data_IF_004168375685
#
_entry.id   IF_004168375685
#
_cell.length_a   1.000
_cell.length_b   1.000
_cell.length_c   1.000
_cell.angle_alpha   90.00
_cell.angle_beta   90.00
_cell.angle_gamma   90.00
#
_symmetry.space_group_name_H-M   'P 1'
#
loop_
_entity.id
_entity.type
_entity.pdbx_description
1 polymer ?
#
# COMPACT_ATOMS: atom_id res chain seq x y z
N UNK A 1 -76.55 -0.67 -2.12
CA UNK A 1 -75.85 0.52 -2.86
C UNK A 1 -74.90 0.17 -3.55
N UNK A 2 -74.91 0.58 -5.12
CA UNK A 2 -73.75 0.03 -5.82
C UNK A 2 -73.17 1.39 -6.13
N UNK A 3 -71.83 1.29 -6.40
CA UNK A 3 -71.29 2.26 -7.34
C UNK A 3 -69.90 2.16 -7.10
N UNK A 4 -69.10 1.37 -8.58
CA UNK A 4 -68.46 1.99 -9.84
C UNK A 4 -67.13 2.31 -9.67
N UNK A 5 -65.90 1.13 -9.54
CA UNK A 5 -64.88 1.67 -9.84
C UNK A 5 -64.31 1.40 -11.35
N UNK A 6 -64.92 2.54 -11.47
CA UNK A 6 -64.12 2.61 -13.35
C UNK A 6 -62.90 2.55 -13.47
N UNK A 7 -61.97 1.69 -14.08
CA UNK A 7 -61.14 1.56 -14.59
C UNK A 7 -60.39 2.71 -15.22
N UNK A 8 -59.85 3.45 -15.02
CA UNK A 8 -58.83 4.32 -16.38
C UNK A 8 -58.15 3.80 -16.63
N UNK A 9 -58.16 3.20 -17.68
CA UNK A 9 -56.88 2.51 -18.74
C UNK A 9 -56.45 3.95 -19.46
N UNK A 10 -55.29 4.14 -18.80
CA UNK A 10 -54.39 5.30 -19.45
C UNK A 10 -53.54 4.35 -20.47
N UNK A 11 -54.31 4.97 -22.10
CA UNK A 11 -53.56 4.88 -23.13
C UNK A 11 -52.47 4.97 -23.73
N UNK A 12 -51.25 4.87 -23.37
CA UNK A 12 -50.04 5.38 -23.77
C UNK A 12 -49.77 5.58 -24.98
N UNK A 13 -49.45 6.94 -25.07
CA UNK A 13 -49.38 7.25 -26.70
C UNK A 13 -48.58 6.76 -27.82
N UNK A 14 -48.87 5.98 -28.74
CA UNK A 14 -47.97 5.58 -29.52
C UNK A 14 -46.78 6.52 -30.14
N UNK A 15 -45.78 6.40 -29.56
CA UNK A 15 -44.36 7.27 -30.23
C UNK A 15 -43.01 7.09 -29.24
N UNK A 16 -43.24 6.84 -28.07
CA UNK A 16 -42.11 6.81 -27.41
C UNK A 16 -41.72 5.45 -27.86
N UNK A 17 -40.64 5.85 -29.22
CA UNK A 17 -39.56 5.26 -29.04
C UNK A 17 -38.55 5.07 -28.25
N UNK A 18 -38.41 3.71 -27.69
CA UNK A 18 -37.51 2.99 -26.49
C UNK A 18 -36.53 3.41 -27.20
N UNK A 19 -36.04 4.38 -26.62
CA UNK A 19 -34.38 5.06 -27.12
C UNK A 19 -33.57 3.93 -26.79
N UNK A 20 -32.86 3.59 -27.63
CA UNK A 20 -31.96 2.11 -28.10
C UNK A 20 -30.68 2.69 -26.71
N UNK A 21 -30.76 1.67 -25.83
CA UNK A 21 -29.46 1.68 -24.83
C UNK A 21 -28.01 2.09 -25.89
N UNK A 22 -27.87 3.63 -25.57
CA UNK A 22 -26.67 3.84 -26.71
C UNK A 22 -25.73 2.61 -26.31
N UNK A 23 -24.99 1.29 -27.08
CA UNK A 23 -24.43 0.76 -26.86
C UNK A 23 -23.41 1.46 -26.01
N UNK A 24 -22.31 1.60 -24.72
CA UNK A 24 -21.22 2.05 -24.41
C UNK A 24 -20.26 1.96 -25.29
N UNK A 25 -19.33 2.58 -25.89
CA UNK A 25 -18.31 2.07 -26.23
C UNK A 25 -17.66 0.85 -25.72
N UNK A 26 -17.44 -0.04 -26.46
CA UNK A 26 -16.91 -1.19 -26.32
C UNK A 26 -15.58 -0.99 -25.70
N UNK A 27 -15.46 -1.01 -24.32
CA UNK A 27 -13.79 -0.78 -23.94
C UNK A 27 -13.46 -1.58 -23.76
N UNK A 28 -11.87 -0.99 -25.43
CA UNK A 28 -11.01 -1.60 -25.67
C UNK A 28 -10.13 -2.01 -24.42
N UNK A 29 -9.54 -3.37 -24.46
CA UNK A 29 -9.10 -4.22 -23.70
C UNK A 29 -8.14 -3.11 -22.83
N UNK A 30 -7.95 -3.75 -21.56
CA UNK A 30 -6.62 -3.29 -20.81
C UNK A 30 -4.98 -3.45 -21.19
N UNK A 31 -5.28 -4.19 -22.05
CA UNK A 31 -4.07 -5.17 -22.59
C UNK A 31 -3.18 -4.12 -23.32
N UNK A 32 -2.99 -2.83 -23.24
CA UNK A 32 -2.22 -1.95 -23.85
C UNK A 32 -1.14 -1.41 -22.30
N UNK A 33 -2.73 -1.10 -21.55
CA UNK A 33 -2.11 -0.40 -20.07
C UNK A 33 -1.37 -1.70 -19.31
N UNK A 34 -1.15 -3.14 -19.20
CA UNK A 34 -0.89 -3.93 -18.64
C UNK A 34 0.66 -4.30 -19.56
N UNK A 35 0.89 -4.48 -20.81
CA UNK A 35 2.06 -4.29 -21.36
C UNK A 35 3.39 -2.99 -20.72
N UNK A 36 2.83 -2.09 -21.11
CA UNK A 36 3.46 -1.17 -20.37
C UNK A 36 4.20 -0.78 -19.15
N UNK A 37 2.96 -1.30 -17.76
CA UNK A 37 3.24 -1.15 -16.77
C UNK A 37 4.26 -2.72 -16.34
N UNK A 38 4.25 -4.11 -17.29
CA UNK A 38 5.16 -4.59 -17.19
C UNK A 38 6.86 -4.62 -17.67
N UNK A 39 6.53 -3.75 -18.42
CA UNK A 39 8.10 -2.96 -19.85
C UNK A 39 8.43 -2.15 -18.01
N UNK A 40 7.93 -1.21 -17.37
CA UNK A 40 8.37 0.08 -16.52
C UNK A 40 8.77 -1.39 -15.61
N UNK A 41 8.01 -1.87 -14.48
CA UNK A 41 8.05 -2.97 -13.96
C UNK A 41 9.86 -3.71 -14.28
N UNK A 42 10.12 -3.85 -15.36
CA UNK A 42 11.08 -4.57 -15.53
C UNK A 42 12.53 -4.05 -15.92
N UNK A 43 12.28 -2.31 -16.21
CA UNK A 43 13.25 -1.83 -16.18
C UNK A 43 13.50 -1.40 -14.52
N UNK A 44 12.61 -1.09 -13.72
CA UNK A 44 13.17 -1.06 -12.81
C UNK A 44 13.46 -2.06 -12.07
N UNK A 45 13.39 -3.54 -12.40
CA UNK A 45 13.88 -4.60 -11.98
C UNK A 45 15.69 -4.84 -12.28
N UNK A 46 15.61 -4.33 -13.44
CA UNK A 46 17.08 -4.20 -14.11
C UNK A 46 18.50 -3.25 -13.86
N UNK A 47 17.56 -2.14 -13.40
CA UNK A 47 18.37 -0.98 -12.76
C UNK A 47 18.66 -1.09 -11.39
N UNK A 48 17.80 -1.94 -10.28
CA UNK A 48 17.93 -2.08 -9.04
C UNK A 48 18.73 -3.28 -8.61
N UNK A 49 18.94 -4.22 -9.79
CA UNK A 49 19.74 -5.12 -9.87
C UNK A 49 21.40 -4.46 -9.79
N UNK A 50 21.40 -3.68 -10.51
CA UNK A 50 23.07 -2.94 -10.79
C UNK A 50 23.16 -2.08 -8.74
N UNK A 51 22.38 -2.32 -8.20
CA UNK A 51 22.63 -1.72 -6.61
C UNK A 51 23.55 -2.20 -5.95
N UNK A 52 23.33 -3.89 -6.15
CA UNK A 52 24.37 -4.27 -5.28
C UNK A 52 25.61 -4.88 -6.05
N UNK A 53 25.95 -4.22 -7.18
CA UNK A 53 27.05 -4.55 -8.26
C UNK A 53 28.27 -3.37 -7.72
N UNK A 54 29.67 -3.72 -7.97
CA UNK A 54 30.46 -3.06 -7.31
C UNK A 54 30.43 -1.85 -7.89
N UNK A 55 30.00 -1.30 -9.13
CA UNK A 55 29.84 -0.46 -9.94
C UNK A 55 28.97 0.57 -8.84
N UNK A 56 28.06 0.86 -8.14
CA UNK A 56 27.80 1.74 -7.17
C UNK A 56 28.31 2.04 -5.76
N UNK A 57 28.80 3.45 -5.38
CA UNK A 57 28.94 3.83 -4.04
C UNK A 57 28.06 3.72 -3.01
N UNK A 58 27.75 4.02 -2.20
CA UNK A 58 26.10 4.22 -1.33
C UNK A 58 25.36 5.62 -1.84
N UNK A 59 26.12 6.65 -2.13
CA UNK A 59 25.74 7.94 -2.38
C UNK A 59 25.33 8.12 -3.74
N UNK A 60 25.89 7.13 -4.69
CA UNK A 60 25.20 6.75 -6.02
C UNK A 60 24.10 5.62 -5.61
N UNK A 61 24.30 4.95 -5.00
CA UNK A 61 23.00 3.62 -4.59
C UNK A 61 21.66 4.79 -4.66
N UNK A 62 21.59 5.73 -4.03
CA UNK A 62 20.72 7.20 -3.14
C UNK A 62 20.15 7.90 -4.28
N UNK A 63 21.17 8.44 -5.49
CA UNK A 63 21.28 8.71 -6.44
C UNK A 63 20.61 8.28 -7.78
N UNK A 64 20.86 7.07 -7.88
CA UNK A 64 20.10 6.29 -8.38
C UNK A 64 18.60 5.37 -8.18
N UNK A 65 18.26 5.42 -6.89
CA UNK A 65 17.45 4.90 -6.17
C UNK A 65 16.00 5.89 -6.31
N UNK A 66 16.47 7.81 -5.99
CA UNK A 66 15.88 8.58 -6.67
C UNK A 66 15.51 8.89 -7.38
N UNK A 67 16.44 8.51 -8.66
CA UNK A 67 16.43 8.71 -10.47
C UNK A 67 15.42 7.69 -10.37
N UNK A 68 15.55 6.26 -10.01
CA UNK A 68 14.45 4.99 -10.24
C UNK A 68 12.65 5.61 -9.93
N UNK A 69 12.98 6.06 -8.89
CA UNK A 69 11.44 6.84 -8.09
C UNK A 69 10.88 7.65 -9.21
N UNK A 70 11.57 8.66 -9.28
CA UNK A 70 10.78 9.57 -10.54
C UNK A 70 11.11 9.40 -11.83
N UNK A 71 12.02 8.04 -12.09
CA UNK A 71 11.30 7.41 -13.75
C UNK A 71 10.24 6.74 -13.28
N UNK A 72 9.93 5.89 -12.45
CA UNK A 72 8.71 4.95 -12.19
C UNK A 72 7.14 5.95 -12.22
N UNK A 73 7.78 7.05 -11.21
CA UNK A 73 6.43 8.12 -11.20
C UNK A 73 5.99 8.81 -12.41
N UNK A 74 6.95 9.05 -12.98
CA UNK A 74 6.31 9.45 -14.55
C UNK A 74 5.89 8.39 -15.83
N UNK A 75 6.68 7.46 -15.33
CA UNK A 75 5.66 6.33 -15.83
C UNK A 75 4.75 6.21 -15.97
N UNK A 76 4.35 6.19 -14.66
CA UNK A 76 2.85 5.96 -13.93
C UNK A 76 1.86 7.21 -14.41
N UNK A 77 2.32 8.41 -14.25
CA UNK A 77 1.32 9.49 -14.79
C UNK A 77 1.37 9.44 -16.00
N UNK A 78 1.88 8.89 -16.40
CA UNK A 78 1.90 8.68 -17.90
C UNK A 78 1.02 7.92 -18.96
N UNK A 79 1.01 6.40 -17.82
CA UNK A 79 0.04 5.31 -17.75
C UNK A 79 -1.53 6.22 -17.44
N UNK A 80 -1.46 6.52 -16.28
CA UNK A 80 -2.76 7.69 -16.00
C UNK A 80 -2.97 8.51 -16.53
N UNK A 81 -2.54 8.95 -16.97
CA UNK A 81 -3.36 9.92 -18.52
C UNK A 81 -3.79 9.64 -19.40
N UNK A 82 -2.91 8.53 -20.11
CA UNK A 82 -2.98 7.62 -21.28
C UNK A 82 -4.57 6.98 -21.33
N UNK A 83 -4.62 6.54 -19.89
CA UNK A 83 -5.67 5.73 -19.72
C UNK A 83 -6.69 6.53 -19.38
N UNK A 84 -6.98 7.93 -19.52
CA UNK A 84 -7.63 8.92 -18.48
C UNK A 84 -8.27 9.09 -16.97
N UNK A 85 -7.75 8.33 -16.34
CA UNK A 85 -8.03 7.82 -15.23
C UNK A 85 -7.96 9.72 -14.24
N UNK A 86 -9.20 9.84 -13.32
CA UNK A 86 -9.30 11.12 -12.85
C UNK A 86 -8.35 11.21 -11.67
N UNK A 87 -7.37 10.19 -11.64
CA UNK A 87 -6.76 9.76 -10.44
C UNK A 87 -4.74 10.46 -10.72
N UNK A 88 -4.64 10.26 -11.99
CA UNK A 88 -3.45 10.74 -12.91
C UNK A 88 -2.61 11.79 -11.77
N UNK A 89 -3.39 13.09 -11.24
CA UNK A 89 -2.89 14.18 -10.07
C UNK A 89 -2.76 13.22 -8.85
N UNK A 90 -3.22 12.37 -8.67
CA UNK A 90 -2.93 12.01 -6.76
C UNK A 90 -2.25 11.13 -6.59
N UNK A 91 -1.12 12.02 -5.64
CA UNK A 91 -0.16 11.18 -4.98
C UNK A 91 0.15 10.01 -4.44
N UNK A 92 -1.39 9.65 -3.81
CA UNK A 92 -1.46 8.50 -3.38
C UNK A 92 -0.99 7.10 -3.76
N UNK A 93 -1.32 7.13 -5.33
CA UNK A 93 -0.77 5.78 -6.49
C UNK A 93 0.40 5.86 -7.01
N UNK A 94 1.40 6.87 -6.09
CA UNK A 94 3.07 6.90 -6.49
C UNK A 94 3.19 6.19 -4.86
N UNK A 95 3.01 6.53 -4.05
CA UNK A 95 3.58 5.88 -2.56
C UNK A 95 4.07 4.65 -3.02
N UNK A 96 3.51 4.01 -2.65
CA UNK A 96 3.77 2.22 -2.40
C UNK A 96 5.04 1.75 -3.41
N UNK A 97 4.75 2.15 -4.95
CA UNK A 97 6.00 1.66 -5.60
C UNK A 97 7.23 2.62 -5.13
N UNK A 98 7.26 4.11 -4.89
CA UNK A 98 8.62 4.88 -4.41
C UNK A 98 8.89 3.82 -3.01
N UNK A 99 7.79 3.51 -2.20
CA UNK A 99 8.39 2.88 -0.95
C UNK A 99 9.17 1.63 -1.33
N UNK A 100 8.42 1.12 -1.94
CA UNK A 100 9.13 -0.19 -2.49
C UNK A 100 10.56 -0.66 -3.42
N UNK A 101 10.61 0.58 -4.09
CA UNK A 101 12.16 1.14 -4.43
C UNK A 101 13.13 1.51 -3.45
N UNK A 102 13.02 2.34 -2.74
CA UNK A 102 13.57 2.73 -1.65
C UNK A 102 13.66 1.70 -0.25
N UNK A 103 12.98 0.15 -0.40
CA UNK A 103 12.91 -0.88 0.55
C UNK A 103 13.98 -1.33 -0.35
N UNK A 104 13.92 -1.84 -1.70
CA UNK A 104 14.59 -2.73 -2.60
C UNK A 104 16.48 -2.19 -2.22
N UNK A 105 16.35 -0.74 -2.27
CA UNK A 105 17.41 0.15 -2.05
C UNK A 105 18.57 -0.31 -1.32
N UNK A 106 17.94 -0.18 0.65
CA UNK A 106 18.12 -0.07 1.30
C UNK A 106 18.61 -1.72 1.81
N UNK A 107 17.79 -2.14 1.30
CA UNK A 107 18.23 -3.67 1.25
C UNK A 107 19.83 -4.29 0.63
N UNK A 108 19.49 -3.54 -0.51
CA UNK A 108 20.88 -3.96 -1.75
C UNK A 108 22.24 -2.77 -0.52
N UNK A 109 21.92 -2.51 0.09
CA UNK A 109 23.00 -1.86 0.94
C UNK A 109 23.69 -2.38 1.99
N UNK A 110 22.74 -3.40 2.21
CA UNK A 110 23.11 -4.16 3.39
C UNK A 110 24.51 -5.45 3.18
N UNK A 111 26.00 -4.54 3.98
CA UNK A 111 27.18 -5.47 3.30
C UNK A 111 26.92 -6.76 4.12
N UNK A 112 25.98 -7.65 4.96
CA UNK A 112 26.01 -8.49 5.52
C UNK A 112 24.93 -9.94 4.69
N UNK A 113 24.24 -9.04 3.70
CA UNK A 113 23.61 -9.94 2.82
C UNK A 113 24.43 -10.85 1.73
N UNK A 114 24.14 -12.11 1.27
CA UNK A 114 24.46 -12.66 0.43
C UNK A 114 24.08 -11.54 -1.19
N UNK A 115 24.70 -11.69 -2.30
CA UNK A 115 23.96 -11.04 -3.20
C UNK A 115 22.46 -11.79 -3.57
N UNK A 116 22.16 -12.87 -3.49
CA UNK A 116 20.82 -13.26 -4.08
C UNK A 116 19.97 -13.15 -3.38
N UNK A 117 19.87 -12.48 -1.52
CA UNK A 117 18.99 -12.13 -1.15
C UNK A 117 18.64 -10.48 -1.60
N UNK A 118 19.78 -9.39 -1.95
CA UNK A 118 18.82 -8.31 -2.54
C UNK A 118 18.52 -8.57 -4.09
N UNK A 119 19.41 -9.84 -4.56
CA UNK A 119 18.62 -9.63 -6.28
C UNK A 119 17.18 -10.30 -6.10
N UNK A 120 17.04 -10.92 -4.90
CA UNK A 120 15.52 -11.71 -5.09
C UNK A 120 14.85 -10.46 -4.17
N UNK A 121 14.82 -9.50 -3.18
CA UNK A 121 14.42 -8.41 -2.98
C UNK A 121 13.93 -7.28 -4.02
N UNK A 122 14.87 -7.03 -5.14
CA UNK A 122 14.64 -6.65 -6.36
C UNK A 122 13.55 -7.23 -7.00
N UNK A 123 13.53 -8.22 -7.57
CA UNK A 123 12.46 -9.04 -8.01
C UNK A 123 11.51 -8.99 -7.68
N UNK A 124 11.06 -9.28 -6.29
CA UNK A 124 9.84 -8.81 -5.42
C UNK A 124 9.56 -7.39 -5.29
N UNK A 125 10.75 -6.28 -6.11
CA UNK A 125 10.09 -4.81 -5.91
C UNK A 125 9.70 -4.83 -7.35
N UNK A 126 10.06 -5.22 -8.54
CA UNK A 126 9.55 -5.43 -10.10
C UNK A 126 8.25 -6.00 -9.44
N UNK A 127 7.99 -6.51 -8.76
CA UNK A 127 6.37 -7.78 -8.76
C UNK A 127 5.41 -6.75 -7.92
N UNK A 128 6.16 -6.10 -6.93
CA UNK A 128 4.95 -5.11 -6.25
C UNK A 128 4.94 -3.83 -6.95
N UNK A 129 5.84 -2.93 -7.48
CA UNK A 129 5.58 -2.16 -8.23
C UNK A 129 4.22 -2.31 -9.29
N UNK A 130 4.51 -3.35 -10.12
CA UNK A 130 3.43 -4.20 -10.95
C UNK A 130 1.97 -4.38 -10.60
N UNK A 131 2.23 -5.04 -8.94
CA UNK A 131 0.81 -5.08 -8.52
C UNK A 131 0.28 -4.34 -7.58
N UNK A 132 0.73 -3.46 -7.43
CA UNK A 132 0.23 -1.88 -6.98
C UNK A 132 -0.27 -1.06 -8.15
N UNK A 133 0.32 -0.77 -8.83
CA UNK A 133 0.00 0.10 -10.11
C UNK A 133 -0.80 -0.32 -10.76
N UNK A 134 -1.26 -2.11 -10.93
CA UNK A 134 -2.00 -2.39 -11.85
C UNK A 134 -3.36 -2.43 -10.71
N UNK A 135 -3.44 -2.75 -9.74
CA UNK A 135 -4.57 -2.27 -9.14
C UNK A 135 -5.67 -1.04 -8.80
N UNK A 136 -4.07 -0.27 -8.94
CA UNK A 136 -4.81 1.46 -8.84
C UNK A 136 -5.01 1.78 -10.42
N UNK A 137 -4.59 1.38 -11.66
CA UNK A 137 -5.21 1.46 -12.79
C UNK A 137 -6.06 1.13 -12.97
N UNK A 138 -6.55 -0.51 -12.23
CA UNK A 138 -7.58 -0.96 -12.45
C UNK A 138 -8.92 -0.42 -11.86
N UNK A 139 -8.61 0.23 -10.68
CA UNK A 139 -9.46 0.83 -9.95
C UNK A 139 -10.21 2.33 -10.74
N UNK A 140 -9.02 2.80 -11.08
CA UNK A 140 -9.25 4.14 -12.12
C UNK A 140 -10.50 3.85 -13.46
N UNK A 141 -10.33 2.43 -13.47
CA UNK A 141 -11.29 2.25 -14.64
C UNK A 141 -12.50 1.79 -14.00
N UNK A 142 -12.77 1.65 -12.88
CA UNK A 142 -13.58 1.04 -12.52
C UNK A 142 -14.00 0.05 -12.32
N UNK A 143 -12.82 -1.42 -12.66
CA UNK A 143 -12.80 -2.49 -12.83
C UNK A 143 -12.30 -3.31 -10.93
N UNK A 144 -12.25 -2.34 -10.22
CA UNK A 144 -11.86 -3.31 -8.81
C UNK A 144 -12.78 -4.53 -8.53
N UNK A 145 -11.90 -5.88 -7.89
CA UNK A 145 -12.52 -6.64 -7.41
C UNK A 145 -11.89 -6.96 -6.01
N UNK A 146 -12.37 -7.99 -5.54
CA UNK A 146 -12.08 -8.40 -4.06
C UNK A 146 -10.86 -8.75 -4.01
N UNK A 147 -9.84 -8.91 -4.68
CA UNK A 147 -8.64 -9.55 -5.08
C UNK A 147 -7.84 -8.52 -5.49
N UNK A 148 -7.93 -7.68 -5.78
CA UNK A 148 -7.43 -6.18 -6.33
C UNK A 148 -6.96 -5.62 -5.05
N UNK A 149 -8.46 -5.51 -4.01
CA UNK A 149 -8.13 -5.19 -2.27
C UNK A 149 -7.33 -6.11 -1.86
N UNK A 150 -7.22 -7.05 -1.89
CA UNK A 150 -5.98 -8.04 -1.19
C UNK A 150 -4.68 -7.82 -1.18
N UNK A 151 -4.15 -7.64 -2.88
CA UNK A 151 -3.26 -7.50 -3.33
C UNK A 151 -2.35 -6.13 -2.58
N UNK A 152 -3.09 -5.38 -2.91
CA UNK A 152 -2.87 -3.54 -2.46
C UNK A 152 -2.00 -4.00 -1.55
N UNK A 153 -3.33 -4.93 -0.04
CA UNK A 153 -2.81 -4.89 1.10
C UNK A 153 -1.82 -5.40 1.93
N UNK A 154 -1.83 -6.56 1.05
CA UNK A 154 -0.39 -7.67 1.16
C UNK A 154 0.96 -7.04 1.05
N UNK A 155 0.96 -6.15 -0.15
CA UNK A 155 1.59 -5.53 -0.84
C UNK A 155 2.35 -4.19 -0.07
N UNK A 156 1.36 -3.62 0.51
CA UNK A 156 1.62 -2.40 1.08
C UNK A 156 1.76 -3.03 2.83
N UNK A 157 1.77 -4.17 3.69
CA UNK A 157 2.09 -4.57 4.91
C UNK A 157 3.36 -4.86 4.18
N UNK A 158 3.83 -5.60 3.22
CA UNK A 158 5.35 -6.21 3.37
C UNK A 158 6.42 -5.53 3.16
N UNK A 159 5.66 -3.79 2.03
CA UNK A 159 7.11 -2.98 2.09
C UNK A 159 7.04 -2.48 3.38
N UNK A 160 6.06 -2.09 4.31
CA UNK A 160 6.12 -1.75 5.32
C UNK A 160 6.93 -2.47 6.47
N UNK A 161 6.69 -3.69 6.72
CA UNK A 161 7.95 -4.64 7.05
C UNK A 161 8.99 -4.54 6.82
N UNK A 162 9.37 -4.57 5.72
CA UNK A 162 10.68 -4.38 5.06
C UNK A 162 11.37 -3.22 5.54
N UNK A 163 10.58 -1.89 5.78
CA UNK A 163 11.10 -0.81 5.72
C UNK A 163 11.46 -0.65 7.30
N UNK A 164 10.43 -1.10 8.06
CA UNK A 164 10.34 -1.28 9.83
C UNK A 164 11.58 -1.80 10.16
N UNK A 165 11.76 -3.00 9.31
CA UNK A 165 12.92 -4.02 9.80
C UNK A 165 14.19 -3.05 9.46
N UNK A 166 14.32 -2.72 8.23
CA UNK A 166 15.58 -1.86 7.78
C UNK A 166 15.99 -1.15 8.78
N UNK A 167 15.16 0.06 8.97
CA UNK A 167 15.35 1.10 10.06
C UNK A 167 15.34 0.79 11.24
N UNK A 168 14.55 -0.04 11.88
CA UNK A 168 15.39 -0.89 13.49
C UNK A 168 16.50 -1.20 13.24
N UNK A 169 16.73 -1.69 12.66
CA UNK A 169 18.33 -2.69 12.14
C UNK A 169 19.32 -1.65 12.09
N UNK A 170 19.38 -0.29 11.04
CA UNK A 170 20.49 0.48 11.17
C UNK A 170 20.98 0.67 12.58
N UNK A 171 22.12 0.61 12.77
CA UNK A 171 22.80 0.67 14.12
C UNK A 171 23.63 2.27 14.01
N UNK A 172 23.56 2.85 12.54
CA UNK A 172 23.98 4.12 11.99
C UNK A 172 23.50 5.42 11.51
N UNK A 173 22.40 4.82 12.30
CA UNK A 173 20.77 5.69 12.21
C UNK A 173 20.42 6.06 13.95
N UNK A 174 20.88 7.23 14.08
CA UNK A 174 20.51 8.32 15.56
C UNK A 174 18.94 7.78 15.92
N UNK A 175 18.46 8.17 17.05
CA UNK A 175 17.23 6.94 17.95
C UNK A 175 16.14 7.70 16.99
N UNK A 176 16.13 9.41 16.94
CA UNK A 176 15.42 10.51 16.55
C UNK A 176 15.09 10.19 14.88
N UNK A 177 16.27 10.10 14.14
CA UNK A 177 16.14 9.19 12.76
C UNK A 177 15.37 8.01 12.23
N UNK A 178 15.24 7.84 13.35
CA UNK A 178 14.43 6.00 13.20
C UNK A 178 12.92 6.00 13.39
N UNK A 179 12.98 7.08 14.56
CA UNK A 179 11.56 6.98 14.51
C UNK A 179 10.64 8.11 13.64
N UNK A 180 11.47 9.21 13.32
CA UNK A 180 10.83 9.95 12.17
C UNK A 180 10.69 9.00 10.97
N UNK A 181 11.72 8.22 10.60
CA UNK A 181 11.57 7.48 9.17
C UNK A 181 10.58 6.45 9.67
N UNK A 182 9.66 6.01 10.76
CA UNK A 182 9.04 4.95 11.20
C UNK A 182 7.51 6.02 10.73
N UNK A 183 7.56 7.13 11.55
CA UNK A 183 6.27 7.94 11.15
C UNK A 183 6.32 8.26 9.46
N UNK A 184 7.42 8.19 9.12
CA UNK A 184 6.82 8.94 7.74
C UNK A 184 6.54 7.75 6.95
N UNK A 185 6.98 6.55 7.14
CA UNK A 185 6.73 5.23 5.97
C UNK A 185 4.94 5.23 6.49
N UNK A 186 4.62 5.31 8.08
CA UNK A 186 3.69 4.68 8.11
C UNK A 186 2.97 5.73 8.00
N UNK A 187 2.57 7.49 7.55
CA UNK A 187 2.16 8.24 7.48
C UNK A 187 1.98 8.08 6.00
N UNK A 188 2.43 7.94 4.34
CA UNK A 188 2.77 7.88 3.57
C UNK A 188 1.89 6.72 3.43
N UNK A 189 2.03 5.20 4.13
CA UNK A 189 1.31 4.05 3.65
C UNK A 189 -0.58 4.26 4.38
N UNK A 190 -0.34 5.01 5.47
CA UNK A 190 -1.58 4.98 5.92
C UNK A 190 -2.44 6.36 5.24
N UNK A 191 -1.84 7.28 4.59
CA UNK A 191 -2.43 8.29 3.23
C UNK A 191 -3.24 7.51 2.30
N UNK A 192 -2.61 6.79 1.68
CA UNK A 192 -2.47 6.07 0.90
C UNK A 192 -4.10 5.30 0.86
N UNK A 193 -3.40 4.08 1.78
CA UNK A 193 -4.95 3.21 2.31
C UNK A 193 -6.26 4.18 2.79
N UNK A 194 -6.43 5.54 3.47
CA UNK A 194 -7.45 6.05 3.76
C UNK A 194 -7.76 6.60 2.72
N UNK A 195 -7.42 7.51 1.60
CA UNK A 195 -7.38 8.09 0.65
C UNK A 195 -8.50 6.82 -0.04
N UNK A 196 -8.12 5.45 0.01
CA UNK A 196 -8.87 4.70 -0.35
C UNK A 196 -10.65 4.15 0.03
N UNK A 197 -10.52 4.69 1.50
CA UNK A 197 -11.49 4.58 2.17
C UNK A 197 -13.17 5.75 2.45
N UNK A 198 -12.21 6.32 2.00
CA UNK A 198 -12.52 8.55 2.30
C UNK A 198 -12.08 9.50 1.25
N UNK A 199 -13.35 10.11 0.53
CA UNK A 199 -12.87 11.22 -0.49
C UNK A 199 -12.35 12.34 0.15
N UNK A 200 -12.72 12.71 1.39
CA UNK A 200 -12.06 13.57 2.15
C UNK A 200 -11.16 13.42 2.66
N UNK A 201 -10.19 14.65 1.60
CA UNK A 201 -8.40 14.72 1.70
C UNK A 201 -8.15 14.91 3.85
N UNK A 202 -8.97 15.99 4.46
CA UNK A 202 -8.65 16.46 6.05
C UNK A 202 -8.80 14.85 6.61
N UNK A 203 -9.71 14.07 6.48
CA UNK A 203 -9.69 12.96 7.18
C UNK A 203 -8.68 12.01 6.72
N UNK A 204 -8.53 11.72 5.45
CA UNK A 204 -7.71 11.03 5.27
C UNK A 204 -5.92 11.23 5.91
N UNK A 205 -5.92 12.25 6.24
CA UNK A 205 -4.47 12.88 6.29
C UNK A 205 -4.59 12.49 7.72
N UNK A 206 -5.80 13.16 8.69
CA UNK A 206 -5.73 13.08 10.10
C UNK A 206 -5.75 11.75 10.34
N UNK A 207 -6.28 10.84 9.90
CA UNK A 207 -6.34 9.36 10.35
C UNK A 207 -4.54 8.89 9.69
N UNK A 208 -4.40 8.87 8.86
CA UNK A 208 -3.20 8.60 8.73
C UNK A 208 -1.58 9.28 9.88
N UNK A 209 -2.37 10.68 10.05
CA UNK A 209 -1.56 11.36 10.99
C UNK A 209 -1.49 10.48 12.78
N UNK A 210 -2.66 10.42 12.97
CA UNK A 210 -3.36 9.42 14.35
C UNK A 210 -2.57 7.83 14.12
N UNK A 211 -2.18 7.06 12.84
CA UNK A 211 -1.95 6.29 12.70
C UNK A 211 -0.21 5.78 12.92
N UNK A 212 0.63 7.12 12.08
CA UNK A 212 1.45 7.24 12.19
C UNK A 212 2.20 7.57 13.92
N UNK A 213 1.68 8.00 14.42
CA UNK A 213 1.71 8.45 15.64
C UNK A 213 1.61 7.66 16.81
N UNK A 214 0.83 6.78 16.23
CA UNK A 214 0.56 5.47 17.53
C UNK A 214 1.41 4.63 16.98
N UNK A 215 1.58 4.26 15.76
CA UNK A 215 3.29 3.26 15.61
C UNK A 215 4.33 3.59 16.03
N UNK A 216 4.25 5.07 16.01
CA UNK A 216 5.94 5.63 15.75
C UNK A 216 5.81 5.58 18.00
N UNK A 217 4.77 5.79 18.51
CA UNK A 217 5.00 5.99 19.98
C UNK A 217 5.14 4.25 20.50
N UNK A 218 4.33 3.79 19.90
CA UNK A 218 4.48 1.44 20.27
C UNK A 218 5.71 0.99 19.50
N UNK A 219 6.54 1.73 18.66
CA UNK A 219 8.23 1.82 18.31
C UNK A 219 8.95 2.11 19.35
N UNK A 220 8.56 3.42 19.76
CA UNK A 220 9.68 4.07 20.94
C UNK A 220 9.59 2.93 22.39
N UNK A 221 8.23 2.89 22.51
CA UNK A 221 8.26 1.97 23.41
C UNK A 221 8.82 0.49 23.68
N UNK A 222 8.80 -0.01 22.80
CA UNK A 222 9.20 -0.96 22.81
C UNK A 222 10.80 -1.39 22.54
N UNK A 223 11.12 -0.47 21.64
CA UNK A 223 12.48 -0.40 21.66
C UNK A 223 13.16 0.27 23.09
N UNK A 224 12.50 1.01 23.43
CA UNK A 224 13.38 1.76 24.52
C UNK A 224 13.13 1.04 26.10
N UNK A 225 11.84 0.19 26.26
CA UNK A 225 11.39 -0.40 27.46
C UNK A 225 11.47 -2.05 27.37
N UNK A 226 11.46 -2.84 26.11
CA UNK A 226 11.45 -4.30 26.16
C UNK A 226 13.04 -4.37 25.31
N UNK A 227 13.85 -4.15 24.91
CA UNK A 227 15.05 -4.07 24.00
C UNK A 227 15.40 -5.55 23.07
N UNK A 228 14.25 -5.34 23.00
CA UNK A 228 13.92 -6.65 21.91
C UNK A 228 14.27 -6.29 20.67
N UNK A 229 15.18 -7.43 19.88
CA UNK A 229 15.50 -7.51 18.33
C UNK A 229 14.88 -6.56 17.41
N UNK A 230 15.66 -6.00 16.46
CA UNK A 230 14.20 -5.05 15.60
C UNK A 230 13.44 -6.00 14.86
N UNK A 231 13.58 -7.01 14.39
CA UNK A 231 12.90 -8.60 13.82
C UNK A 231 11.75 -8.29 13.91
N UNK A 232 11.37 -8.47 15.55
CA UNK A 232 10.20 -8.66 16.34
C UNK A 232 9.84 -7.06 16.28
N UNK A 233 10.42 -6.15 17.03
CA UNK A 233 9.76 -5.27 16.75
C UNK A 233 9.03 -4.67 15.49
N UNK A 234 9.52 -4.87 14.46
CA UNK A 234 9.10 -4.56 12.90
C UNK A 234 8.07 -5.34 12.63
N UNK A 235 7.97 -6.85 13.06
CA UNK A 235 6.90 -7.58 12.84
C UNK A 235 5.65 -7.67 13.74
N UNK A 236 5.59 -7.06 14.89
CA UNK A 236 4.77 -6.06 15.44
C UNK A 236 4.27 -4.65 15.44
N UNK A 237 5.09 -3.87 14.69
CA UNK A 237 4.59 -2.63 14.53
C UNK A 237 3.95 -2.93 12.79
N UNK A 238 4.42 -4.01 12.16
CA UNK A 238 3.28 -4.15 10.97
C UNK A 238 2.25 -4.61 11.30
N UNK A 239 2.05 -5.42 12.26
CA UNK A 239 0.86 -6.52 12.33
C UNK A 239 0.27 -4.70 13.29
N UNK A 240 0.39 -3.87 13.91
CA UNK A 240 -0.29 -3.53 14.70
C UNK A 240 -1.21 -2.22 14.00
N UNK A 241 -0.29 -2.19 12.89
CA UNK A 241 -0.55 -0.88 11.91
C UNK A 241 -1.20 -1.78 10.65
N UNK A 242 -1.73 -2.79 10.52
CA UNK A 242 -1.97 -3.62 9.57
C UNK A 242 -4.18 -3.10 10.35
N UNK A 243 -3.60 -3.86 11.72
CA UNK A 243 -5.04 -3.95 12.25
C UNK A 243 -5.61 -2.87 12.51
N UNK A 244 -4.38 -1.74 12.92
CA UNK A 244 -5.42 -0.73 13.24
C UNK A 244 -6.08 0.38 11.79
N UNK A 245 -5.52 -0.18 10.48
CA UNK A 245 -5.24 0.36 9.46
C UNK A 245 -6.39 0.10 9.27
N UNK A 246 -6.75 -1.07 9.05
CA UNK A 246 -7.80 -1.99 8.39
C UNK A 246 -8.80 -1.85 9.32
N UNK A 247 -8.94 -1.53 10.69
CA UNK A 247 -10.50 -1.59 11.43
C UNK A 247 -10.81 0.49 10.64
N UNK A 248 -9.65 1.52 10.61
CA UNK A 248 -9.79 2.59 10.68
C UNK A 248 -10.66 2.47 8.78
N UNK A 249 -10.38 1.63 7.92
CA UNK A 249 -10.39 1.89 6.62
C UNK A 249 -12.38 1.31 6.40
N UNK A 250 -12.00 0.35 7.51
CA UNK A 250 -13.83 -0.11 7.42
C UNK A 250 -14.24 0.67 8.23
N UNK A 251 -14.29 1.78 9.57
CA UNK A 251 -14.88 2.70 9.89
C UNK A 251 -14.82 3.92 9.07
N UNK A 252 -14.23 4.24 8.39
CA UNK A 252 -14.67 5.29 7.35
C UNK A 252 -15.37 4.86 6.44
N UNK A 253 -15.24 4.02 5.79
CA UNK A 253 -16.41 3.36 4.74
C UNK A 253 -17.60 2.65 5.48
N UNK A 254 -18.25 3.21 6.56
CA UNK A 254 -19.12 2.18 7.19
C UNK A 254 -19.67 1.26 7.10
N UNK A 255 -18.58 0.04 6.68
CA UNK A 255 -18.82 -1.38 6.52
C UNK A 255 -18.37 -2.04 7.89
N UNK A 256 -18.04 -1.01 9.19
CA UNK A 256 -17.65 -2.05 10.33
C UNK A 256 -18.44 -2.87 10.82
N UNK A 257 -18.56 -4.31 10.74
CA UNK A 257 -18.97 -5.31 11.10
C UNK A 257 -18.44 -6.30 12.70
N UNK A 258 -19.26 -6.69 13.53
CA UNK A 258 -18.81 -7.51 14.39
C UNK A 258 -17.56 -9.01 13.75
N UNK A 259 -17.75 -9.33 12.82
CA UNK A 259 -16.74 -9.89 11.98
C UNK A 259 -15.45 -9.33 12.20
N UNK A 260 -15.68 -8.23 11.49
CA UNK A 260 -14.49 -7.26 10.99
C UNK A 260 -13.63 -6.79 12.12
N UNK A 261 -14.43 -6.71 13.02
CA UNK A 261 -13.95 -6.33 14.28
C UNK A 261 -13.40 -7.46 15.54
N UNK A 262 -13.97 -8.83 15.10
CA UNK A 262 -13.16 -9.87 15.32
C UNK A 262 -11.90 -10.53 15.13
N UNK A 263 -11.83 -10.14 13.34
CA UNK A 263 -10.84 -10.52 12.80
C UNK A 263 -9.61 -9.58 13.00
N UNK A 264 -9.98 -8.25 13.11
CA UNK A 264 -8.79 -7.39 13.50
C UNK A 264 -8.52 -7.14 14.81
N UNK A 265 -9.76 -7.79 15.90
CA UNK A 265 -8.99 -7.96 17.10
C UNK A 265 -7.89 -9.29 17.55
N UNK A 266 -8.49 -10.33 17.00
CA UNK A 266 -7.24 -11.78 16.63
C UNK A 266 -5.60 -11.37 16.34
N UNK A 267 -5.93 -9.91 15.05
CA UNK A 267 -4.29 -9.74 14.99
C UNK A 267 -3.95 -9.18 16.06
N UNK A 268 -4.56 -8.06 16.82
CA UNK A 268 -3.90 -7.57 18.12
C UNK A 268 -3.54 -8.66 19.52
N UNK A 269 -4.48 -9.41 19.08
CA UNK A 269 -4.42 -10.40 20.46
C UNK A 269 -2.75 -11.13 20.14
N UNK A 270 -2.61 -11.35 19.06
CA UNK A 270 -1.67 -11.98 18.61
C UNK A 270 -0.44 -11.10 18.58
N UNK A 271 -0.80 -9.80 18.27
CA UNK A 271 0.53 -8.90 18.43
C UNK A 271 1.09 -8.94 20.15
N UNK A 272 -0.06 -8.66 21.28
CA UNK A 272 -0.21 -9.04 22.63
C UNK A 272 0.60 -9.95 23.15
N UNK A 273 0.41 -11.24 22.81
CA UNK A 273 0.68 -12.60 22.77
C UNK A 273 1.83 -12.33 22.25
N UNK A 274 2.88 -12.03 21.34
CA UNK A 274 4.20 -12.02 20.83
C UNK A 274 4.81 -10.99 21.88
N UNK A 275 4.27 -9.78 22.46
CA UNK A 275 4.74 -9.23 23.41
C UNK A 275 5.13 -9.85 24.47
N UNK A 276 4.06 -10.48 25.11
CA UNK A 276 3.97 -11.03 26.62
C UNK A 276 4.86 -12.30 26.53
N UNK A 277 4.92 -12.89 24.80
CA UNK A 277 6.04 -14.10 25.04
C UNK A 277 7.11 -13.11 24.80
N UNK A 278 7.97 -12.32 24.77
CA UNK A 278 9.13 -11.35 24.59
C UNK A 278 9.54 -11.23 25.56
N UNK A 279 8.44 -10.75 26.61
CA UNK A 279 8.78 -10.40 28.06
C UNK A 279 9.34 -11.48 28.88
N UNK A 280 8.62 -12.66 28.72
CA UNK A 280 8.76 -13.45 29.56
C UNK A 280 9.88 -14.69 29.12
N UNK A 281 10.16 -14.89 27.84
CA UNK A 281 11.53 -15.59 27.33
C UNK A 281 12.63 -14.77 27.62
N UNK A 282 12.48 -13.56 27.80
CA UNK A 282 13.96 -12.66 27.47
C UNK A 282 15.04 -12.87 27.03
N UNK A 283 14.67 -13.65 25.75
CA UNK A 283 15.61 -14.10 24.93
C UNK A 283 15.23 -13.41 23.84
N UNK A 284 15.96 -12.54 22.80
CA UNK A 284 15.59 -12.31 21.60
C UNK A 284 15.68 -13.88 20.92
N UNK A 285 14.81 -13.62 20.46
CA UNK A 285 14.20 -15.08 19.63
C UNK A 285 14.97 -15.16 18.17
N UNK A 286 16.35 -15.71 18.50
CA UNK A 286 17.36 -15.75 17.34
C UNK A 286 17.04 -16.44 15.85
#
# INVERSE_FOLDING_TARGET
MSEALASSSATLPPGQLRARPRSRPAVRPVQLGTRYLGLLSAWAVAIGLGFKSELFTPNQIWLATAGLSIFVTLGLVFLHARNRTPAWLSLDHYITPVLTIVAAATFSMQPALDYRVPALAVLIMGSFIFASSFVDLSRGMGRERPLHRFLRDATTFCVLLALFYIVLQSNDLPVVFKFSAIFVIALLSGYRSFRFATKREGVALLSAFLTAGTVTFGAFGMVTYLNQGSQYVAVILAFAWYAWQGLTVHALDDSLSRRIMFEYGLFAVICVYLIALALVTGRPIG
#
